data_IF_860004607440
#
_entry.id   IF_860004607440
#
_cell.length_a   1.000
_cell.length_b   1.000
_cell.length_c   1.000
_cell.angle_alpha   90.00
_cell.angle_beta   90.00
_cell.angle_gamma   90.00
#
_symmetry.space_group_name_H-M   'P 1'
#
loop_
_entity.id
_entity.type
_entity.pdbx_description
1 polymer ?
#
# COMPACT_ATOMS: atom_id res chain seq x y z
N UNK A 1 37.73 -24.19 3.95
CA UNK A 1 36.08 -23.98 4.61
C UNK A 1 35.65 -22.97 3.52
N UNK A 2 35.08 -22.68 2.26
CA UNK A 2 34.68 -21.64 1.74
C UNK A 2 33.66 -22.38 0.51
N UNK A 3 32.79 -23.13 0.92
CA UNK A 3 31.88 -24.14 -0.32
C UNK A 3 30.42 -23.81 0.42
N UNK A 4 30.55 -23.73 1.73
CA UNK A 4 28.84 -23.75 2.55
C UNK A 4 28.42 -21.99 2.44
N UNK A 5 28.90 -21.19 1.75
CA UNK A 5 27.91 -20.00 2.32
C UNK A 5 27.20 -19.56 0.87
N UNK A 6 27.48 -20.11 -0.17
CA UNK A 6 26.88 -20.38 -1.32
C UNK A 6 25.76 -21.03 -1.18
N UNK A 7 25.44 -22.14 -1.32
CA UNK A 7 24.57 -23.04 -0.78
C UNK A 7 23.24 -22.12 -0.23
N UNK A 8 23.32 -21.77 0.96
CA UNK A 8 22.52 -21.20 1.41
C UNK A 8 21.67 -20.03 1.03
N UNK A 9 21.90 -19.06 0.55
CA UNK A 9 21.50 -18.01 -0.55
C UNK A 9 20.73 -18.50 -1.14
N UNK A 10 20.89 -19.31 -2.09
CA UNK A 10 19.91 -20.38 -3.43
C UNK A 10 19.19 -21.02 -2.51
N UNK A 11 19.26 -21.68 -1.57
CA UNK A 11 18.24 -22.06 -0.92
C UNK A 11 17.10 -21.45 -0.07
N UNK A 12 17.64 -19.97 0.48
CA UNK A 12 16.51 -19.04 0.88
C UNK A 12 15.83 -18.61 -0.34
N UNK A 13 16.32 -18.25 -1.74
CA UNK A 13 15.43 -17.88 -2.44
C UNK A 13 14.39 -18.93 -3.30
N UNK A 14 14.88 -20.13 -3.35
CA UNK A 14 14.18 -21.51 -3.91
C UNK A 14 12.83 -21.65 -3.35
N UNK A 15 12.64 -20.83 -1.59
CA UNK A 15 11.68 -20.98 -0.92
C UNK A 15 11.10 -20.08 -0.69
N UNK A 16 11.17 -18.73 -1.50
CA UNK A 16 10.30 -17.74 -1.40
C UNK A 16 10.15 -17.59 -2.95
N UNK A 17 9.94 -18.63 -4.08
CA UNK A 17 9.03 -18.74 -5.39
C UNK A 17 7.88 -19.32 -4.32
N UNK A 18 7.44 -20.15 -4.31
CA UNK A 18 6.28 -20.41 -3.31
C UNK A 18 5.56 -19.93 -1.96
N UNK A 19 6.07 -18.81 -1.53
CA UNK A 19 5.89 -17.89 -0.26
C UNK A 19 5.78 -16.46 -0.55
N UNK A 20 5.98 -16.32 -1.94
CA UNK A 20 6.09 -14.78 -2.56
C UNK A 20 4.71 -13.94 -2.13
N UNK A 21 3.75 -14.93 -2.32
CA UNK A 21 2.00 -14.62 -2.21
C UNK A 21 1.95 -14.35 -0.82
N UNK A 22 2.62 -15.51 0.09
CA UNK A 22 2.44 -15.07 1.72
C UNK A 22 2.44 -13.66 2.37
N UNK A 23 4.06 -13.69 2.12
CA UNK A 23 4.92 -12.01 2.59
C UNK A 23 4.11 -10.58 1.87
N UNK A 24 3.32 -10.85 0.61
CA UNK A 24 2.78 -9.89 0.04
C UNK A 24 1.05 -9.98 0.85
N UNK A 25 0.79 -10.76 1.37
CA UNK A 25 -0.90 -10.80 1.46
C UNK A 25 -0.31 -10.67 3.27
N UNK A 26 0.57 -10.66 3.66
CA UNK A 26 0.93 -10.00 5.03
C UNK A 26 0.84 -8.28 4.85
N UNK A 27 1.93 -8.18 4.07
CA UNK A 27 1.95 -6.76 3.80
C UNK A 27 0.75 -5.72 3.31
N UNK A 28 0.21 -6.37 2.78
CA UNK A 28 -1.76 -6.06 2.18
C UNK A 28 -2.42 -5.79 3.01
N UNK A 29 -2.23 -7.05 4.66
CA UNK A 29 -3.01 -6.80 5.57
C UNK A 29 -2.30 -5.74 6.88
N UNK A 30 -1.65 -5.86 6.72
CA UNK A 30 -0.67 -4.89 7.78
C UNK A 30 -0.98 -3.13 6.66
N UNK A 31 -1.46 -2.90 5.51
CA UNK A 31 -1.28 -1.60 4.78
C UNK A 31 -2.68 -1.40 5.34
N UNK A 32 -3.71 -2.53 4.98
CA UNK A 32 -5.39 -1.88 5.21
C UNK A 32 -5.41 -1.72 7.15
N UNK A 33 -4.98 -2.51 7.88
CA UNK A 33 -4.51 -2.72 9.25
C UNK A 33 -4.53 -0.43 9.49
N UNK A 34 -2.63 -0.49 8.95
CA UNK A 34 -3.06 0.82 9.33
C UNK A 34 -3.73 2.01 8.42
N UNK A 35 -4.70 1.89 7.35
CA UNK A 35 -5.44 2.76 7.01
C UNK A 35 -6.55 2.48 7.74
N UNK A 36 -6.94 1.41 8.92
CA UNK A 36 -8.24 1.46 9.54
C UNK A 36 -7.65 2.12 10.76
N UNK A 37 -6.56 2.25 11.05
CA UNK A 37 -5.75 2.89 12.13
C UNK A 37 -6.30 4.31 12.07
N UNK A 38 -5.93 4.67 10.64
CA UNK A 38 -5.92 6.30 10.53
C UNK A 38 -7.44 6.81 10.34
N UNK A 39 -8.20 6.21 10.19
CA UNK A 39 -9.97 6.10 10.18
C UNK A 39 -9.69 6.44 11.97
N UNK A 40 -9.36 5.40 12.58
CA UNK A 40 -9.57 5.55 14.53
C UNK A 40 -9.05 6.63 14.79
N UNK A 41 -8.04 6.98 14.52
CA UNK A 41 -6.91 8.09 14.63
C UNK A 41 -8.18 9.35 14.52
N UNK A 42 -8.44 9.56 13.55
CA UNK A 42 -9.22 10.77 13.10
C UNK A 42 -11.02 10.75 13.35
N UNK A 43 -10.92 9.65 14.50
CA UNK A 43 -12.60 9.60 14.99
C UNK A 43 -13.62 9.87 14.07
N UNK A 44 -13.03 9.33 12.69
CA UNK A 44 -13.99 8.96 11.50
C UNK A 44 -15.33 7.61 11.61
N UNK A 45 -16.21 7.51 11.59
CA UNK A 45 -17.51 6.84 11.62
C UNK A 45 -17.26 5.37 11.03
N UNK A 46 -17.92 4.94 11.04
CA UNK A 46 -17.62 3.39 10.15
C UNK A 46 -16.36 3.01 9.59
N UNK A 47 -15.27 2.81 10.91
CA UNK A 47 -13.90 2.19 10.48
C UNK A 47 -14.08 0.73 10.10
N UNK A 48 -14.67 -0.17 10.64
CA UNK A 48 -14.89 -1.64 10.74
C UNK A 48 -15.41 -1.59 9.10
N UNK A 49 -16.68 -1.01 8.56
CA UNK A 49 -17.09 -1.11 7.40
C UNK A 49 -15.94 -0.33 5.99
N UNK A 50 -15.32 0.50 6.31
CA UNK A 50 -13.70 1.15 5.70
C UNK A 50 -13.09 -0.24 5.54
N UNK A 51 -12.61 -0.91 6.49
CA UNK A 51 -11.58 -1.50 6.69
C UNK A 51 -11.65 -2.75 5.70
N UNK A 52 -13.22 -3.27 6.00
CA UNK A 52 -13.96 -4.61 4.72
C UNK A 52 -13.93 -3.86 3.64
N UNK A 53 -14.21 -2.66 3.40
CA UNK A 53 -14.16 -2.29 1.90
C UNK A 53 -12.53 -2.32 1.61
N UNK A 54 -11.64 -1.71 1.90
CA UNK A 54 -10.32 -1.47 2.07
C UNK A 54 -9.95 -3.30 1.33
N UNK A 55 -9.72 -4.12 2.27
CA UNK A 55 -9.58 -5.08 1.92
C UNK A 55 -10.31 -5.97 0.73
N UNK A 56 -11.47 -6.04 0.58
CA UNK A 56 -12.56 -5.89 -0.72
C UNK A 56 -11.54 -5.62 -2.03
N UNK A 57 -11.14 -4.48 -1.82
CA UNK A 57 -10.39 -3.52 -2.80
C UNK A 57 -9.07 -4.57 -3.45
N UNK A 58 -8.40 -4.79 -2.06
CA UNK A 58 -7.02 -5.16 -2.37
C UNK A 58 -7.29 -6.85 -3.05
N UNK A 59 -7.99 -7.69 -2.43
CA UNK A 59 -8.56 -8.84 -2.60
C UNK A 59 -8.52 -9.00 -4.46
N UNK A 60 -9.65 -7.40 -5.17
CA UNK A 60 -9.96 -8.27 -6.43
C UNK A 60 -8.06 -7.92 -7.53
N UNK A 61 -7.19 -7.64 -6.49
CA UNK A 61 -6.22 -7.20 -7.20
C UNK A 61 -5.13 -8.52 -7.20
N UNK A 62 -5.45 -8.77 -5.71
CA UNK A 62 -4.57 -9.74 -5.10
C UNK A 62 -4.15 -11.03 -6.07
N UNK A 63 -4.90 -11.48 -7.03
CA UNK A 63 -3.93 -12.78 -7.79
C UNK A 63 -3.09 -12.63 -8.76
N UNK A 64 -3.20 -11.33 -8.98
CA UNK A 64 -2.36 -10.86 -10.11
C UNK A 64 -0.93 -10.01 -10.25
N UNK A 65 -1.17 -8.97 -8.93
CA UNK A 65 -0.20 -8.14 -8.92
C UNK A 65 0.90 -8.27 -7.68
N UNK A 66 1.83 -8.87 -7.73
CA UNK A 66 2.71 -9.09 -6.25
C UNK A 66 3.41 -7.54 -5.57
N UNK A 67 3.49 -6.58 -7.03
CA UNK A 67 4.29 -5.24 -6.54
C UNK A 67 3.26 -4.21 -6.00
N UNK A 68 1.95 -4.51 -5.51
CA UNK A 68 1.09 -3.83 -4.59
C UNK A 68 1.86 -3.78 -3.48
N UNK A 69 2.45 -4.35 -2.76
CA UNK A 69 3.15 -4.77 -1.18
C UNK A 69 3.96 -3.96 -0.72
N UNK A 70 4.44 -2.88 -1.99
CA UNK A 70 6.04 -2.15 -1.88
C UNK A 70 5.23 -1.04 -1.35
N UNK A 71 4.06 -0.20 -1.11
CA UNK A 71 3.42 0.79 -0.95
C UNK A 71 3.90 0.99 1.29
N UNK A 72 3.83 0.04 1.70
CA UNK A 72 3.92 0.15 3.39
C UNK A 72 5.40 0.33 3.10
N UNK A 73 6.69 -0.04 2.28
CA UNK A 73 7.93 0.41 2.72
C UNK A 73 8.02 1.97 2.49
N UNK A 74 7.07 2.23 1.00
CA UNK A 74 7.37 4.04 0.92
C UNK A 74 6.61 5.03 2.07
N UNK A 75 5.82 4.52 1.66
CA UNK A 75 5.32 5.14 3.21
C UNK A 75 5.69 5.29 4.75
N UNK A 76 6.50 4.25 4.81
CA UNK A 76 7.16 3.84 6.40
C UNK A 76 8.26 4.96 6.72
N UNK A 77 9.47 4.79 5.47
CA UNK A 77 10.61 4.68 5.09
C UNK A 77 10.50 6.83 4.66
N UNK A 78 9.60 7.23 4.01
CA UNK A 78 9.78 8.15 3.14
C UNK A 78 8.91 9.50 3.33
N UNK A 79 7.47 9.57 4.26
CA UNK A 79 6.94 9.79 4.61
C UNK A 79 7.58 10.22 6.10
N UNK A 80 7.34 11.89 6.98
CA UNK A 80 7.46 11.88 8.00
C UNK A 80 6.78 10.96 9.34
N UNK A 81 7.34 10.04 9.35
CA UNK A 81 6.92 9.46 10.51
C UNK A 81 7.30 9.79 11.83
N UNK A 82 6.47 10.16 12.74
CA UNK A 82 7.06 10.54 13.91
C UNK A 82 5.71 9.53 14.32
N UNK A 83 6.19 8.27 15.01
CA UNK A 83 5.32 6.96 15.47
C UNK A 83 4.95 7.40 17.06
N UNK A 84 4.12 7.76 17.26
CA UNK A 84 3.03 8.00 18.48
C UNK A 84 1.57 7.59 18.17
N UNK A 85 0.38 7.32 18.91
CA UNK A 85 -0.88 6.90 18.60
C UNK A 85 -1.68 7.90 17.82
N UNK A 86 -1.25 9.08 18.13
CA UNK A 86 -2.25 10.10 16.90
C UNK A 86 -1.30 10.31 15.40
N UNK A 87 -0.14 9.55 15.12
CA UNK A 87 0.19 10.04 14.02
C UNK A 87 0.25 9.28 12.68
N UNK A 88 -0.56 8.09 12.66
CA UNK A 88 -1.66 7.57 11.80
C UNK A 88 -2.89 8.70 11.14
N UNK A 89 -3.35 9.24 11.97
CA UNK A 89 -3.86 10.90 11.13
C UNK A 89 -3.77 11.27 9.86
N UNK A 90 -2.19 11.05 10.23
CA UNK A 90 -1.99 11.72 8.86
C UNK A 90 -1.55 10.82 7.46
N UNK A 91 -2.03 9.52 7.64
CA UNK A 91 -1.26 8.16 6.59
C UNK A 91 -1.53 8.77 5.29
N UNK A 92 -3.04 9.45 5.23
CA UNK A 92 -3.41 9.23 3.64
C UNK A 92 -3.04 10.47 2.92
N UNK A 93 -2.59 11.59 3.93
CA UNK A 93 -2.16 12.83 3.47
C UNK A 93 -0.43 12.46 3.35
N UNK A 94 -0.12 11.82 4.14
CA UNK A 94 1.35 11.28 4.13
C UNK A 94 1.79 10.32 2.67
N UNK A 95 0.63 9.47 2.50
CA UNK A 95 0.35 8.45 1.43
C UNK A 95 0.64 9.13 0.13
N UNK A 96 -0.43 10.26 -0.43
CA UNK A 96 -0.49 11.24 -1.09
C UNK A 96 0.43 12.01 -1.44
N UNK A 97 1.36 12.47 -0.65
CA UNK A 97 2.52 13.35 -0.41
C UNK A 97 3.68 12.64 -1.75
N UNK A 98 3.35 11.53 -1.28
CA UNK A 98 4.67 10.80 -2.57
C UNK A 98 4.26 10.60 -3.70
N UNK A 99 3.24 11.07 -4.24
CA UNK A 99 2.59 11.10 -5.95
C UNK A 99 2.47 12.72 -5.96
N UNK A 100 2.75 13.41 -5.42
CA UNK A 100 3.15 14.91 -5.15
C UNK A 100 3.70 15.48 -7.05
N UNK A 101 3.68 16.05 -7.57
CA UNK A 101 4.93 16.59 -8.52
C UNK A 101 6.37 17.01 -8.03
N UNK A 102 6.19 17.39 -6.55
CA UNK A 102 6.98 18.25 -5.88
C UNK A 102 8.36 16.69 -5.08
N UNK A 103 7.33 15.75 -4.69
CA UNK A 103 7.82 14.34 -4.41
C UNK A 103 9.21 14.16 -5.43
N UNK A 104 10.62 13.63 -4.58
CA UNK A 104 11.40 13.06 -5.52
C UNK A 104 10.88 11.40 -5.90
N UNK A 105 9.79 10.85 -5.59
CA UNK A 105 9.46 9.46 -5.75
C UNK A 105 8.11 9.84 -6.95
N UNK A 106 7.92 10.94 -7.62
CA UNK A 106 6.52 11.19 -8.12
C UNK A 106 6.71 10.16 -9.30
N UNK A 107 7.92 9.91 -9.46
CA UNK A 107 8.66 9.07 -11.34
C UNK A 107 8.95 7.98 -10.78
N UNK A 108 8.64 7.47 -9.61
CA UNK A 108 9.30 6.14 -9.30
C UNK A 108 8.21 5.10 -9.60
N UNK A 109 8.06 3.72 -10.91
CA UNK A 109 7.15 3.10 -11.18
C UNK A 109 6.39 2.58 -9.79
N UNK A 110 7.60 1.96 -8.74
CA UNK A 110 7.05 1.37 -7.94
C UNK A 110 6.05 2.27 -6.48
N UNK A 111 6.66 2.98 -6.64
CA UNK A 111 5.74 3.78 -5.66
C UNK A 111 4.49 4.56 -6.49
N UNK A 112 4.16 4.77 -7.71
CA UNK A 112 3.12 5.27 -8.41
C UNK A 112 2.06 4.09 -8.46
N UNK A 113 2.30 3.21 -8.61
CA UNK A 113 1.85 1.57 -8.79
C UNK A 113 1.59 1.36 -7.20
N UNK A 114 2.33 1.15 -6.13
CA UNK A 114 2.04 0.81 -5.16
C UNK A 114 0.92 1.65 -3.86
N UNK A 115 1.45 3.35 -4.26
CA UNK A 115 0.97 4.46 -3.35
C UNK A 115 -0.20 4.70 -3.84
N UNK A 116 -0.30 4.78 -5.24
CA UNK A 116 -1.32 5.22 -6.07
C UNK A 116 -1.97 4.17 -6.01
N UNK A 117 -2.25 2.79 -5.88
CA UNK A 117 -2.95 1.90 -5.84
C UNK A 117 -3.81 2.19 -3.83
N UNK A 118 -3.12 2.11 -3.38
CA UNK A 118 -3.46 2.55 -2.16
C UNK A 118 -4.53 3.84 -2.15
N UNK A 119 -4.08 4.97 -2.38
CA UNK A 119 -5.14 5.70 -2.69
C UNK A 119 -6.21 5.97 -3.28
N UNK A 120 -6.51 4.93 -4.59
CA UNK A 120 -7.66 4.44 -5.51
C UNK A 120 -8.39 4.10 -4.63
N UNK A 121 -7.47 2.79 -3.79
CA UNK A 121 -8.54 1.88 -2.65
C UNK A 121 -9.32 2.78 -1.40
N UNK A 122 -8.47 3.73 -1.15
CA UNK A 122 -9.43 4.56 -0.13
C UNK A 122 -10.37 5.65 -0.64
N UNK A 123 -10.04 6.13 -2.01
CA UNK A 123 -11.17 6.82 -2.75
C UNK A 123 -12.21 5.93 -2.97
N UNK A 124 -12.30 4.74 -3.30
CA UNK A 124 -13.49 3.77 -3.46
C UNK A 124 -13.95 3.37 -2.20
N UNK A 125 -13.27 3.86 -1.11
CA UNK A 125 -13.94 3.83 0.73
C UNK A 125 -14.26 4.86 0.80
N UNK A 126 -13.73 6.18 0.78
CA UNK A 126 -13.97 7.37 1.59
C UNK A 126 -15.65 7.59 2.04
N UNK A 127 -16.52 7.42 0.86
CA UNK A 127 -17.98 7.49 1.55
C UNK A 127 -18.49 6.89 2.27
N UNK A 128 -17.66 5.54 2.59
CA UNK A 128 -18.33 5.41 3.99
C UNK A 128 -18.05 6.13 5.31
N UNK A 129 -16.93 6.64 5.37
CA UNK A 129 -15.94 7.16 6.91
C UNK A 129 -16.70 8.70 6.50
N UNK A 130 -17.00 9.54 5.12
CA UNK A 130 -17.27 11.06 4.91
C UNK A 130 -15.98 11.73 4.79
N UNK A 131 -14.94 10.79 4.88
CA UNK A 131 -13.85 11.41 4.13
C UNK A 131 -13.51 11.90 3.09
N UNK A 132 -12.31 12.79 2.98
CA UNK A 132 -11.93 13.45 1.50
C UNK A 132 -11.85 12.68 0.51
N UNK A 133 -11.34 12.82 -0.66
CA UNK A 133 -10.62 11.99 -1.68
C UNK A 133 -9.14 12.30 -2.50
N UNK A 134 -8.45 11.92 -2.94
CA UNK A 134 -7.21 12.30 -3.38
C UNK A 134 -7.38 12.51 -4.49
N UNK A 135 -6.56 13.32 -5.38
CA UNK A 135 -6.87 13.45 -6.89
C UNK A 135 -5.60 12.65 -7.67
N UNK A 136 -5.85 11.71 -7.75
CA UNK A 136 -5.20 10.50 -9.01
C UNK A 136 -5.15 10.46 -10.62
N UNK A 137 -5.94 11.24 -11.06
CA UNK A 137 -6.26 11.11 -12.42
C UNK A 137 -5.27 10.64 -13.50
N UNK A 138 -3.90 11.74 -12.85
CA UNK A 138 -2.92 11.70 -13.72
C UNK A 138 -2.00 10.05 -13.60
N UNK A 139 -2.46 9.57 -13.05
CA UNK A 139 -1.85 8.10 -12.62
C UNK A 139 -3.13 7.03 -12.95
N UNK A 140 -4.23 7.23 -12.83
CA UNK A 140 -5.09 6.18 -13.44
C UNK A 140 -4.81 5.40 -14.61
N UNK A 141 -4.05 6.06 -15.88
CA UNK A 141 -3.70 5.02 -17.04
C UNK A 141 -2.86 4.01 -16.64
N UNK A 142 -1.53 4.57 -15.81
CA UNK A 142 -0.87 3.79 -15.57
C UNK A 142 -1.08 2.97 -14.31
N UNK A 143 -2.30 2.79 -13.33
CA UNK A 143 -2.60 2.12 -12.75
C UNK A 143 -4.11 0.96 -13.28
N UNK A 144 -4.71 1.31 -14.36
CA UNK A 144 -5.48 0.26 -15.19
C UNK A 144 -5.08 -0.19 -15.87
N UNK A 145 -3.38 0.04 -16.92
CA UNK A 145 -2.31 -0.65 -16.86
C UNK A 145 -1.83 -1.64 -16.61
N UNK A 146 -1.56 -1.32 -15.27
CA UNK A 146 -0.80 -2.51 -14.38
C UNK A 146 -1.78 -2.86 -13.59
N UNK A 147 -3.03 -2.81 -13.08
CA UNK A 147 -3.84 -3.32 -12.52
C UNK A 147 -5.24 -4.52 -13.38
N UNK A 148 -4.46 -4.04 -14.85
CA UNK A 148 -5.71 -4.87 -15.29
C UNK A 148 -6.78 -4.46 -15.77
N UNK A 149 -7.47 -3.24 -15.06
CA UNK A 149 -9.10 -2.66 -14.36
C UNK A 149 -9.02 -2.21 -15.88
N UNK A 150 -10.22 -2.47 -16.69
CA UNK A 150 -10.30 -1.64 -17.85
C UNK A 150 -11.38 -0.33 -17.29
#
# INVERSE_FOLDING_TARGET
MKKFKHIILASILLVFGCNGKYIDNRQIGHLVDMSTNDCNARELKNCERYHSCMMSNYDKIRRDHSGVAIAISYILFYTPIQYERNHFSHLMDNAYSLLTPDSRYADDPAVTVSVGYFIYAHNACASITGDKIYNIDSYMPLLREKLGVK
#
